data_IF_633284005784
#
_entry.id   IF_633284005784
#
_cell.length_a   1.000
_cell.length_b   1.000
_cell.length_c   1.000
_cell.angle_alpha   90.00
_cell.angle_beta   90.00
_cell.angle_gamma   90.00
#
_symmetry.space_group_name_H-M   'P 1'
#
loop_
_entity.id
_entity.type
_entity.pdbx_description
1 polymer ?
#
# COMPACT_ATOMS: atom_id res chain seq x y z
N UNK A 1 20.74 25.42 23.65
CA UNK A 1 19.46 26.28 23.46
C UNK A 1 18.68 26.06 23.07
N UNK A 2 17.21 26.79 23.73
CA UNK A 2 16.13 26.65 23.56
C UNK A 2 15.65 26.50 22.42
N UNK A 3 16.35 26.91 21.30
CA UNK A 3 15.94 27.37 19.71
C UNK A 3 16.66 25.96 19.02
N UNK A 4 17.79 25.29 19.71
CA UNK A 4 18.31 24.03 19.54
C UNK A 4 17.08 22.98 19.46
N UNK A 5 16.71 22.92 20.73
CA UNK A 5 15.72 21.90 20.89
C UNK A 5 14.37 22.10 20.21
N UNK A 6 13.81 22.75 19.58
CA UNK A 6 12.98 23.04 19.00
C UNK A 6 13.28 22.56 17.57
N UNK A 7 13.99 22.52 16.69
CA UNK A 7 14.82 22.61 15.64
C UNK A 7 15.15 20.55 15.33
N UNK A 8 15.17 20.50 17.26
CA UNK A 8 15.84 18.61 16.58
C UNK A 8 14.29 17.87 16.61
N UNK A 9 13.28 18.78 17.29
CA UNK A 9 11.88 17.95 18.32
C UNK A 9 11.51 17.94 16.53
N UNK A 10 11.17 19.58 15.73
CA UNK A 10 10.73 19.28 14.43
C UNK A 10 11.07 18.47 13.43
N UNK A 11 12.59 18.26 13.55
CA UNK A 11 13.25 17.06 12.50
C UNK A 11 12.94 15.74 13.03
N UNK A 12 12.77 15.26 14.49
CA UNK A 12 12.43 13.65 14.79
C UNK A 12 10.96 13.75 14.55
N UNK A 13 10.03 15.10 14.40
CA UNK A 13 8.89 14.60 14.09
C UNK A 13 8.51 14.21 12.22
N UNK A 14 9.64 14.76 11.49
CA UNK A 14 9.65 14.61 9.99
C UNK A 14 10.22 13.40 9.93
N UNK A 15 10.99 13.06 10.30
CA UNK A 15 12.01 11.67 10.34
C UNK A 15 10.34 10.55 10.65
N UNK A 16 10.23 10.84 12.22
CA UNK A 16 9.01 10.03 12.34
C UNK A 16 7.90 9.68 10.77
N UNK A 17 7.60 10.89 10.17
CA UNK A 17 6.51 10.56 9.25
C UNK A 17 7.29 10.07 7.93
N UNK A 18 8.54 10.44 7.80
CA UNK A 18 9.39 9.68 6.78
C UNK A 18 9.34 8.27 7.11
N UNK A 19 9.45 7.59 8.20
CA UNK A 19 9.80 6.19 8.57
C UNK A 19 8.39 5.52 8.33
N UNK A 20 7.27 5.95 9.02
CA UNK A 20 6.44 5.67 8.69
C UNK A 20 5.53 5.26 7.08
N UNK A 21 5.97 6.29 6.70
CA UNK A 21 5.52 6.25 4.93
C UNK A 21 6.61 5.20 4.34
N UNK A 22 7.63 5.18 4.41
CA UNK A 22 8.10 4.25 4.14
C UNK A 22 7.78 2.14 4.83
N UNK A 23 7.45 2.39 5.54
CA UNK A 23 6.96 1.15 6.66
C UNK A 23 5.73 0.73 5.42
N UNK A 24 4.88 1.93 5.26
CA UNK A 24 3.61 1.23 5.01
C UNK A 24 3.95 1.26 2.95
N UNK A 25 4.82 1.70 2.58
CA UNK A 25 5.50 1.14 1.25
C UNK A 25 5.55 0.14 1.25
N UNK A 26 6.89 -0.50 2.57
CA UNK A 26 7.47 -1.53 2.28
C UNK A 26 6.16 -2.96 2.16
N UNK A 27 5.24 -2.43 3.47
CA UNK A 27 3.75 -3.67 4.12
C UNK A 27 2.93 -4.04 2.32
N UNK A 28 2.72 -2.72 1.48
CA UNK A 28 2.20 -2.85 0.17
C UNK A 28 2.98 -3.83 -0.53
N UNK A 29 4.34 -3.62 -0.17
CA UNK A 29 5.31 -4.02 -1.24
C UNK A 29 5.23 -5.73 -1.00
N UNK A 30 5.34 -6.04 0.25
CA UNK A 30 5.32 -7.58 0.71
C UNK A 30 3.43 -8.26 0.66
N UNK A 31 2.73 -7.08 0.51
CA UNK A 31 1.10 -7.75 0.25
C UNK A 31 0.90 -7.64 -0.85
N UNK A 32 1.75 -6.68 -2.03
CA UNK A 32 1.90 -7.19 -3.44
C UNK A 32 2.19 -8.50 -3.96
N UNK A 33 3.61 -8.78 -2.94
CA UNK A 33 4.20 -10.20 -3.35
C UNK A 33 3.60 -11.35 -3.55
N UNK A 34 2.90 -11.43 -2.28
CA UNK A 34 2.36 -12.39 -1.77
C UNK A 34 0.74 -12.39 -2.91
N UNK A 35 0.26 -11.38 -3.02
CA UNK A 35 -0.91 -11.62 -3.96
C UNK A 35 -0.49 -12.32 -4.99
N UNK A 36 0.71 -12.12 -5.71
CA UNK A 36 1.24 -12.77 -7.18
C UNK A 36 1.48 -13.95 -6.82
N UNK A 37 2.18 -14.48 -5.80
CA UNK A 37 2.57 -15.84 -5.44
C UNK A 37 0.90 -16.76 -5.42
N UNK A 38 -0.16 -16.03 -5.10
CA UNK A 38 -1.07 -16.94 -4.94
C UNK A 38 -2.35 -16.90 -5.96
N UNK A 39 -1.37 -16.50 -6.99
CA UNK A 39 -1.92 -16.31 -8.73
C UNK A 39 -3.38 -15.60 -8.49
N UNK A 40 -3.67 -14.53 -8.34
CA UNK A 40 -4.67 -13.80 -8.67
C UNK A 40 -5.53 -14.17 -9.74
N UNK A 41 -7.06 -13.52 -9.22
CA UNK A 41 -7.79 -13.88 -10.90
C UNK A 41 -7.37 -13.26 -12.16
N UNK A 42 -7.00 -13.28 -13.39
CA UNK A 42 -6.66 -12.89 -14.81
C UNK A 42 -7.18 -12.09 -14.96
N UNK A 43 -7.97 -10.70 -15.84
CA UNK A 43 -8.69 -9.91 -16.78
C UNK A 43 -8.50 -10.54 -18.17
N UNK A 44 -9.35 -11.46 -18.60
CA UNK A 44 -9.10 -12.13 -20.01
C UNK A 44 -10.52 -11.16 -20.85
N UNK A 45 -11.05 -10.43 -20.49
CA UNK A 45 -12.71 -9.63 -21.09
C UNK A 45 -12.38 -9.03 -22.35
N UNK A 46 -11.06 -8.83 -22.87
CA UNK A 46 -10.58 -7.68 -23.45
C UNK A 46 -11.59 -6.44 -23.57
N UNK A 47 -12.00 -5.64 -24.20
CA UNK A 47 -12.81 -4.67 -24.73
C UNK A 47 -14.32 -4.87 -23.92
N UNK A 48 -14.48 -5.11 -22.62
CA UNK A 48 -15.44 -5.84 -21.68
C UNK A 48 -15.09 -4.50 -20.52
N UNK A 49 -15.83 -3.49 -20.48
CA UNK A 49 -15.41 -2.21 -19.41
C UNK A 49 -16.20 -2.77 -18.28
N UNK A 50 -17.55 -3.30 -18.35
CA UNK A 50 -18.78 -3.91 -17.48
C UNK A 50 -17.53 -4.92 -16.62
N UNK A 51 -17.28 -6.05 -17.38
CA UNK A 51 -16.73 -6.90 -17.12
C UNK A 51 -15.01 -6.45 -16.05
N UNK A 52 -14.68 -6.00 -16.47
CA UNK A 52 -12.97 -5.08 -16.47
C UNK A 52 -13.59 -4.05 -14.77
N UNK A 53 -14.74 -3.85 -14.24
CA UNK A 53 -14.92 -3.35 -12.72
C UNK A 53 -15.41 -4.11 -12.07
N UNK A 54 -16.29 -5.45 -12.33
CA UNK A 54 -16.55 -6.46 -11.54
C UNK A 54 -15.12 -7.26 -11.27
N UNK A 55 -14.01 -7.53 -12.24
CA UNK A 55 -12.82 -7.88 -12.15
C UNK A 55 -11.91 -7.37 -10.70
N UNK A 56 -11.82 -5.70 -11.21
CA UNK A 56 -11.51 -4.96 -10.08
C UNK A 56 -12.07 -5.26 -8.68
N UNK A 57 -13.35 -4.87 -8.69
CA UNK A 57 -13.91 -5.20 -7.04
C UNK A 57 -13.44 -6.50 -6.56
N UNK A 58 -13.14 -7.62 -7.62
CA UNK A 58 -12.82 -8.79 -6.69
C UNK A 58 -11.34 -8.79 -6.45
N UNK A 59 -10.56 -8.18 -7.16
CA UNK A 59 -9.21 -7.94 -6.88
C UNK A 59 -9.16 -6.78 -5.21
N UNK A 60 -9.86 -6.07 -5.51
CA UNK A 60 -10.29 -5.23 -4.20
C UNK A 60 -10.37 -5.93 -3.08
N UNK A 61 -11.38 -6.72 -3.13
CA UNK A 61 -12.00 -7.65 -1.64
C UNK A 61 -10.78 -8.52 -1.61
N UNK A 62 -10.09 -9.17 -2.52
CA UNK A 62 -9.20 -10.04 -2.58
C UNK A 62 -7.83 -9.07 -1.98
N UNK A 63 -7.80 -8.27 -1.85
CA UNK A 63 -6.67 -7.14 -1.70
C UNK A 63 -6.40 -7.33 -0.65
N UNK A 64 -7.62 -6.60 -0.35
CA UNK A 64 -8.61 -5.82 1.50
C UNK A 64 -8.07 -6.89 2.06
N UNK A 65 -8.98 -8.29 2.16
CA UNK A 65 -8.41 -9.56 2.49
C UNK A 65 -7.40 -9.94 3.38
N UNK A 66 -6.79 -9.55 2.53
CA UNK A 66 -4.60 -9.66 2.83
C UNK A 66 -4.15 -8.46 3.66
N UNK A 67 -5.00 -7.75 4.51
CA UNK A 67 -4.45 -6.51 5.26
C UNK A 67 -4.51 -7.62 6.89
N UNK A 68 -3.19 -7.87 6.91
CA UNK A 68 -2.71 -8.45 8.56
C UNK A 68 -3.97 -7.18 9.59
#
# INVERSE_FOLDING_TARGET
>A
GRRNAQIAEALATLAGIVARDHQLGREDEARMERFMKHKPPTFTGRYNPDGAVKWLDEVEIIFEAMRC
#
